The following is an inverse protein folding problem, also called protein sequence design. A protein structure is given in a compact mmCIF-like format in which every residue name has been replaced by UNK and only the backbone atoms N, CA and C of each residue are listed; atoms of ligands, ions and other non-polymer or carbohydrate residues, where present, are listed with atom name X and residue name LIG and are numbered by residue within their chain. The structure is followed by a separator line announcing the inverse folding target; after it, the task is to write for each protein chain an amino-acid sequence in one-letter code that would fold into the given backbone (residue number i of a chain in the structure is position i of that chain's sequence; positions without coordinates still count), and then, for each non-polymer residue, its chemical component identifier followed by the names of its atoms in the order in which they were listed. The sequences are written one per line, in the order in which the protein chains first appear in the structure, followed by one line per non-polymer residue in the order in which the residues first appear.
data_IF_715351170378
#
_entry.id   IF_715351170378
#
_cell.length_a   1.000
_cell.length_b   1.000
_cell.length_c   1.000
_cell.angle_alpha   90.00
_cell.angle_beta   90.00
_cell.angle_gamma   90.00
#
_symmetry.space_group_name_H-M   'P 1'
#
loop_
_entity.id
_entity.type
_entity.pdbx_description
1 polymer ?
#
# COMPACT_ATOMS: atom_id res chain seq x y z
N UNK A 1 -14.63 15.71 2.28
CA UNK A 1 -13.60 14.88 2.52
C UNK A 1 -13.05 14.35 0.65
N UNK A 2 -12.43 14.68 0.30
CA UNK A 2 -12.24 14.40 -0.76
C UNK A 2 -10.82 13.23 -1.43
N UNK A 3 -11.19 12.12 -2.33
CA UNK A 3 -9.68 11.14 -2.29
C UNK A 3 -8.64 12.42 -2.64
N UNK A 4 -8.46 12.55 -3.76
CA UNK A 4 -7.18 13.37 -4.27
C UNK A 4 -6.80 14.83 -3.76
N UNK A 5 -7.25 14.82 -2.14
CA UNK A 5 -6.75 16.34 -1.21
C UNK A 5 -6.74 15.20 0.44
N UNK A 6 -7.90 14.48 0.84
CA UNK A 6 -8.05 14.40 1.94
C UNK A 6 -7.49 12.30 2.36
N UNK A 7 -6.47 11.94 1.42
CA UNK A 7 -6.81 10.78 1.24
C UNK A 7 -4.93 10.29 1.81
N UNK A 8 -5.01 9.18 2.12
CA UNK A 8 -3.62 8.64 2.43
C UNK A 8 -2.32 8.92 0.89
N UNK A 9 -2.68 8.43 -0.12
CA UNK A 9 -2.01 8.55 -1.19
C UNK A 9 -2.00 9.64 -1.52
N UNK A 10 -3.04 10.78 -1.50
CA UNK A 10 -2.58 12.14 -2.24
C UNK A 10 -2.11 12.76 -0.81
N UNK A 11 -2.09 12.73 0.38
CA UNK A 11 -1.00 13.06 1.15
C UNK A 11 0.33 12.77 1.16
N UNK A 12 0.59 11.22 0.72
CA UNK A 12 2.01 10.81 0.90
C UNK A 12 2.51 11.62 -0.84
N UNK A 13 1.59 11.24 -1.59
CA UNK A 13 2.46 11.84 -3.40
C UNK A 13 2.13 12.73 -3.62
N UNK A 14 1.33 14.12 -2.79
CA UNK A 14 0.66 14.87 -3.59
C UNK A 14 -0.29 14.69 -4.68
N UNK A 15 -1.58 15.71 -4.47
CA UNK A 15 -2.81 15.40 -5.41
C UNK A 15 -2.67 14.70 -6.97
N UNK A 16 -1.49 15.66 -7.95
CA UNK A 16 -1.70 15.17 -8.67
C UNK A 16 -0.94 13.74 -9.40
N UNK A 17 -0.10 13.55 -8.49
CA UNK A 17 0.82 12.11 -8.25
C UNK A 17 -0.21 11.19 -8.11
N UNK A 18 -1.34 10.92 -6.93
CA UNK A 18 -2.18 10.30 -6.49
C UNK A 18 -3.21 10.13 -7.78
N UNK A 19 -3.14 11.16 -8.45
CA UNK A 19 -4.79 11.39 -9.63
C UNK A 19 -3.93 9.76 -10.63
N UNK A 20 -2.11 10.74 -11.05
CA UNK A 20 -2.09 9.94 -12.42
C UNK A 20 -1.85 8.14 -11.72
N UNK A 21 -1.99 7.84 -10.08
CA UNK A 21 -1.30 6.23 -9.95
C UNK A 21 -2.30 5.81 -9.78
N UNK A 22 -4.17 6.34 -9.79
CA UNK A 22 -5.36 5.83 -9.90
C UNK A 22 -5.38 5.62 -10.95
N UNK A 23 -5.43 6.61 -11.94
CA UNK A 23 -5.74 6.34 -13.37
C UNK A 23 -4.97 5.15 -14.21
N UNK A 24 -3.74 5.09 -13.40
CA UNK A 24 -2.70 3.76 -14.13
C UNK A 24 -3.20 2.38 -13.56
N UNK A 25 -3.99 2.54 -12.28
CA UNK A 25 -4.60 1.42 -11.30
C UNK A 25 -5.20 1.23 -11.87
N UNK A 26 -6.58 2.21 -12.94
CA UNK A 26 -7.83 1.53 -13.10
C UNK A 26 -7.71 1.09 -14.67
N UNK A 27 -6.46 1.82 -15.30
CA UNK A 27 -6.19 1.48 -16.62
C UNK A 27 -7.70 2.63 -17.48
N UNK A 28 -7.25 3.86 -16.29
CA UNK A 28 -8.49 4.88 -17.15
C UNK A 28 -7.62 6.10 -16.91
N UNK A 29 -8.18 6.76 -18.19
CA UNK A 29 -7.58 8.06 -18.54
C UNK A 29 -8.56 9.54 -17.21
N UNK A 30 -9.81 8.60 -17.18
CA UNK A 30 -10.38 9.19 -16.25
C UNK A 30 -10.53 9.10 -14.82
N UNK A 31 -10.30 9.81 -14.10
CA UNK A 31 -10.90 9.47 -12.21
C UNK A 31 -12.13 9.26 -11.92
N UNK A 32 -12.76 7.58 -11.83
CA UNK A 32 -13.69 7.09 -11.96
C UNK A 32 -14.85 7.73 -10.89
N UNK A 33 -15.89 7.46 -10.70
CA UNK A 33 -16.97 7.94 -9.81
C UNK A 33 -16.32 6.93 -8.48
N UNK A 34 -16.14 8.00 -7.28
CA UNK A 34 -16.00 7.17 -6.07
C UNK A 34 -17.11 7.44 -5.28
N UNK A 35 -17.50 6.94 -4.12
CA UNK A 35 -18.19 6.43 -3.18
C UNK A 35 -17.67 6.81 -1.84
N UNK A 36 -17.86 7.62 -0.97
CA UNK A 36 -17.44 7.97 0.45
C UNK A 36 -18.43 7.25 1.73
N UNK A 37 -18.15 6.07 1.82
CA UNK A 37 -18.54 5.51 3.24
C UNK A 37 -17.53 5.95 5.05
N UNK A 38 -18.82 5.99 5.73
CA UNK A 38 -18.20 6.32 7.10
C UNK A 38 -18.53 5.09 7.76
N UNK A 39 -17.53 4.32 8.53
CA UNK A 39 -18.31 2.90 9.62
C UNK A 39 -18.38 3.22 10.69
N UNK A 40 -19.55 3.26 11.42
CA UNK A 40 -19.27 2.97 12.69
C UNK A 40 -18.10 2.25 13.50
N UNK A 41 -17.52 2.82 14.55
CA UNK A 41 -16.22 2.21 14.85
C UNK A 41 -14.70 1.75 14.29
N UNK A 42 -15.05 2.58 12.83
CA UNK A 42 -13.46 2.62 12.00
C UNK A 42 -13.28 4.15 12.11
N UNK A 43 -12.18 4.28 12.12
CA UNK A 43 -11.33 5.87 11.65
C UNK A 43 -11.78 6.02 10.28
N UNK A 44 -11.85 7.62 10.28
CA UNK A 44 -11.52 7.96 9.22
C UNK A 44 -12.90 7.71 7.86
N UNK A 45 -12.64 8.21 6.83
CA UNK A 45 -13.79 8.24 5.57
C UNK A 45 -12.96 6.94 4.50
N UNK A 46 -13.97 6.21 4.05
CA UNK A 46 -13.31 5.21 2.87
C UNK A 46 -13.49 5.87 1.62
N UNK A 47 -12.70 5.49 0.24
CA UNK A 47 -13.13 5.82 -0.98
C UNK A 47 -13.36 4.84 -1.68
N UNK A 48 -14.24 4.29 -2.11
CA UNK A 48 -14.05 3.62 -2.82
C UNK A 48 -15.09 3.85 -3.92
N UNK A 49 -14.77 2.54 -5.42
CA UNK A 49 -14.79 2.65 -6.59
C UNK A 49 -15.64 1.58 -7.07
N UNK A 50 -16.29 1.86 -7.99
CA UNK A 50 -17.55 0.58 -8.71
C UNK A 50 -16.82 -0.32 -9.30
N UNK A 51 -15.58 -0.09 -10.11
CA UNK A 51 -14.84 -0.65 -10.95
C UNK A 51 -13.51 -0.74 -10.25
N UNK A 52 -12.79 -2.03 -10.56
CA UNK A 52 -11.81 -2.87 -10.02
C UNK A 52 -11.23 -2.85 -11.57
N UNK A 53 -10.22 -3.09 -11.91
CA UNK A 53 -9.52 -3.81 -12.75
C UNK A 53 -10.39 -5.24 -12.87
N UNK A 54 -10.43 -5.79 -14.09
CA UNK A 54 -10.97 -7.10 -13.77
C UNK A 54 -9.95 -8.33 -13.40
N UNK A 55 -8.85 -8.19 -13.32
CA UNK A 55 -7.88 -9.07 -12.99
C UNK A 55 -7.58 -8.81 -10.93
N UNK A 56 -7.89 -8.05 -10.52
CA UNK A 56 -7.99 -7.98 -9.34
C UNK A 56 -9.34 -8.77 -8.59
N UNK A 57 -9.19 -10.07 -7.95
CA UNK A 57 -10.02 -10.59 -7.53
C UNK A 57 -11.27 -10.00 -6.95
N UNK A 58 -12.35 -10.50 -7.01
CA UNK A 58 -13.72 -9.44 -6.27
C UNK A 58 -13.71 -9.76 -4.75
N UNK A 59 -13.53 -8.61 -3.91
CA UNK A 59 -13.39 -8.74 -2.62
C UNK A 59 -14.31 -9.82 -1.89
N UNK A 60 -13.81 -11.03 -0.86
CA UNK A 60 -14.62 -11.29 -0.08
C UNK A 60 -15.92 -11.00 0.71
N UNK A 61 -15.80 -9.65 0.52
CA UNK A 61 -17.42 -8.73 1.47
C UNK A 61 -18.55 -8.88 0.71
N UNK A 62 -18.51 -9.83 -0.85
CA UNK A 62 -19.93 -9.39 -1.30
C UNK A 62 -20.31 -8.03 -1.74
N UNK A 63 -19.35 -6.32 -1.67
CA UNK A 63 -19.54 -5.68 -2.12
C UNK A 63 -19.09 -5.01 -3.32
N UNK A 64 -20.10 -4.87 -3.81
CA UNK A 64 -19.53 -4.43 -5.46
C UNK A 64 -18.78 -3.05 -5.78
N UNK A 65 -17.70 -2.98 -4.66
CA UNK A 65 -16.80 -1.89 -4.25
C UNK A 65 -15.47 -2.06 -4.15
N UNK A 66 -14.27 -1.38 -4.30
CA UNK A 66 -13.83 -1.59 -3.82
C UNK A 66 -12.17 -0.08 -3.04
N UNK A 67 -11.97 -0.35 -2.54
CA UNK A 67 -11.25 0.42 -1.51
C UNK A 67 -10.13 0.73 -2.24
N UNK A 68 -10.22 2.32 -2.81
CA UNK A 68 -9.16 2.98 -3.56
C UNK A 68 -7.78 3.43 -2.28
N UNK A 69 -8.67 4.60 -1.31
CA UNK A 69 -8.21 4.86 -0.22
C UNK A 69 -9.12 5.02 1.15
N UNK A 70 -8.05 5.63 2.13
CA UNK A 70 -8.87 6.48 3.31
C UNK A 70 -8.15 7.82 3.55
N UNK A 71 -9.13 8.41 4.22
CA UNK A 71 -8.58 9.84 4.65
C UNK A 71 -8.08 9.96 5.85
N UNK A 72 -6.94 10.38 5.72
CA UNK A 72 -5.85 10.74 6.62
C UNK A 72 -6.96 11.05 8.37
N UNK A 73 -6.65 10.37 9.09
CA UNK A 73 -6.95 10.26 10.37
C UNK A 73 -6.04 11.20 11.40
N UNK A 74 -6.42 12.35 12.00
CA UNK A 74 -4.84 12.70 13.49
C UNK A 74 -4.41 12.22 14.34
N UNK A 75 -3.95 11.42 13.87
CA UNK A 75 -3.06 10.30 14.95
C UNK A 75 -1.71 10.27 14.81
N UNK A 76 -1.05 11.16 13.70
CA UNK A 76 -0.02 11.45 13.39
C UNK A 76 0.29 12.22 11.85
N UNK A 77 1.83 12.04 11.71
CA UNK A 77 1.57 12.75 10.38
C UNK A 77 2.03 11.81 9.41
N UNK A 78 1.41 12.29 8.37
CA UNK A 78 1.71 11.52 6.44
C UNK A 78 3.12 11.79 5.90
N UNK A 79 4.14 11.39 6.25
CA UNK A 79 5.05 11.78 5.72
C UNK A 79 5.22 11.62 4.34
N UNK A 80 6.11 12.78 3.82
CA UNK A 80 5.77 13.07 2.37
C UNK A 80 6.63 11.77 1.38
N UNK A 81 5.86 11.00 -0.09
CA UNK A 81 6.75 9.90 -0.30
C UNK A 81 6.77 10.53 -1.96
N UNK A 82 8.01 10.44 -2.72
CA UNK A 82 8.20 9.98 -3.97
C UNK A 82 7.48 8.78 -4.26
N UNK A 83 7.02 9.03 -5.32
CA UNK A 83 6.52 7.58 -6.16
C UNK A 83 7.38 7.05 -7.17
N UNK A 84 7.55 6.10 -6.75
CA UNK A 84 8.58 5.27 -7.75
C UNK A 84 7.59 5.52 -9.31
N UNK A 85 8.79 5.56 -10.64
CA UNK A 85 8.24 6.37 -12.29
C UNK A 85 9.32 5.17 -13.16
N UNK A 86 8.28 4.86 -13.58
CA UNK A 86 9.48 4.07 -14.81
C UNK A 86 10.34 5.01 -15.30
N UNK A 87 11.59 4.81 -15.50
CA UNK A 87 12.89 5.37 -16.33
C UNK A 87 12.96 4.92 -17.62
N UNK A 88 11.93 4.05 -18.47
CA UNK A 88 11.98 3.85 -19.70
C UNK A 88 10.67 3.40 -20.16
N UNK A 89 10.49 3.66 -21.91
CA UNK A 89 9.76 3.11 -22.63
C UNK A 89 8.61 1.65 -22.15
N UNK A 90 10.28 0.83 -22.24
CA UNK A 90 10.01 -0.58 -21.61
C UNK A 90 9.87 -0.80 -20.28
N UNK A 91 10.75 -0.17 -19.19
CA UNK A 91 10.09 -0.35 -17.91
C UNK A 91 8.26 0.18 -17.65
N UNK A 92 7.72 1.33 -18.66
CA UNK A 92 6.39 1.49 -18.64
C UNK A 92 5.42 0.83 -18.81
N UNK A 93 5.62 0.13 -19.98
CA UNK A 93 5.17 -0.64 -20.72
C UNK A 93 5.25 -2.08 -19.78
N UNK A 94 6.08 -2.77 -18.92
CA UNK A 94 6.08 -3.89 -18.39
C UNK A 94 5.61 -3.55 -17.29
N UNK A 95 5.04 -2.54 -16.60
CA UNK A 95 5.62 -2.05 -14.73
C UNK A 95 4.22 -1.55 -14.48
N UNK A 96 3.67 -0.48 -15.71
CA UNK A 96 2.55 0.23 -15.47
C UNK A 96 1.56 -0.26 -16.72
N UNK A 97 1.62 -0.69 -18.03
CA UNK A 97 0.43 -0.65 -18.75
C UNK A 97 0.14 -1.75 -18.91
N UNK A 98 0.93 -3.16 -18.88
CA UNK A 98 0.96 -4.59 -19.27
C UNK A 98 0.63 -5.24 -17.60
N UNK A 99 0.85 -4.51 -16.99
CA UNK A 99 1.12 -5.20 -15.35
C UNK A 99 0.14 -5.18 -14.86
N UNK A 100 -0.48 -5.98 -14.36
CA UNK A 100 -1.62 -6.08 -13.13
C UNK A 100 -1.59 -5.15 -12.09
N UNK A 101 -1.73 -4.01 -12.01
CA UNK A 101 -1.47 -3.37 -10.45
C UNK A 101 -2.16 -4.04 -9.36
N UNK A 102 -1.92 -4.88 -7.98
CA UNK A 102 -2.89 -4.15 -7.03
C UNK A 102 -3.31 -3.49 -6.11
N UNK A 103 -4.36 -3.42 -6.11
CA UNK A 103 -5.26 -2.31 -4.90
C UNK A 103 -4.34 -1.45 -4.00
N UNK A 104 -4.22 -0.74 -3.44
CA UNK A 104 -3.18 -0.29 -2.69
C UNK A 104 -3.82 -1.10 -0.98
N UNK A 105 -3.07 -1.09 0.01
CA UNK A 105 -3.33 -2.36 0.77
C UNK A 105 -3.41 -1.53 2.21
N UNK A 106 -4.62 -1.53 2.93
CA UNK A 106 -4.52 -0.67 3.86
C UNK A 106 -4.26 -1.42 5.43
N UNK A 107 -3.13 -1.47 6.39
CA UNK A 107 -3.27 -2.73 7.53
C UNK A 107 -3.63 -2.16 8.54
N UNK A 108 -4.95 -2.57 8.60
CA UNK A 108 -6.46 -2.22 9.62
C UNK A 108 -5.88 -2.96 11.00
N UNK A 109 -6.21 -2.98 12.23
CA UNK A 109 -6.04 -3.35 13.41
C UNK A 109 -7.60 -3.85 13.74
N UNK A 110 -7.51 -5.12 13.89
CA UNK A 110 -8.95 -6.17 14.60
C UNK A 110 -9.92 -5.13 15.07
N UNK A 111 -9.93 -3.44 16.00
CA UNK A 111 -9.72 -2.59 16.75
C UNK A 111 -10.80 -1.64 15.71
N UNK A 112 -10.41 -1.96 14.12
CA UNK A 112 -10.87 -0.37 13.24
C UNK A 112 -9.57 0.17 13.03
N UNK A 113 -8.36 0.47 13.89
CA UNK A 113 -7.55 1.48 14.11
C UNK A 113 -6.81 1.62 12.54
N UNK A 114 -6.20 2.42 11.75
CA UNK A 114 -5.66 2.17 11.01
C UNK A 114 -3.79 2.20 11.21
N UNK A 115 -2.71 1.21 10.60
CA UNK A 115 -1.83 1.25 10.71
C UNK A 115 -1.56 0.51 12.07
N UNK A 116 -0.16 0.35 12.42
CA UNK A 116 1.13 -0.78 13.31
C UNK A 116 2.19 0.22 13.82
N UNK A 117 2.61 0.00 14.42
CA UNK A 117 3.84 0.83 14.78
C UNK A 117 5.37 0.34 14.66
N UNK A 118 5.91 0.51 14.02
CA UNK A 118 7.32 0.37 13.44
C UNK A 118 7.89 -0.81 14.18
N UNK A 119 7.76 -0.37 15.31
CA UNK A 119 8.59 -1.44 16.52
C UNK A 119 7.55 -2.24 16.82
N UNK A 120 6.53 -2.62 16.52
CA UNK A 120 5.59 -4.34 16.68
C UNK A 120 5.93 -4.74 15.19
N UNK A 121 5.61 -3.75 13.95
CA UNK A 121 6.13 -4.54 12.92
C UNK A 121 7.21 -5.02 12.62
N UNK A 122 8.40 -4.48 12.48
CA UNK A 122 9.65 -4.84 12.56
C UNK A 122 9.92 -6.09 13.39
N UNK A 123 9.52 -6.18 14.92
CA UNK A 123 9.48 -6.99 15.49
C UNK A 123 8.23 -8.68 15.04
N UNK A 124 7.63 -8.42 14.01
CA UNK A 124 6.72 -9.33 13.69
C UNK A 124 5.64 -9.24 14.84
N UNK A 125 5.31 -8.28 15.30
CA UNK A 125 4.09 -8.68 16.08
C UNK A 125 2.55 -7.90 15.36
N UNK A 126 2.49 -8.46 14.18
CA UNK A 126 1.15 -8.34 13.55
C UNK A 126 -0.15 -8.99 13.24
N UNK A 127 -0.07 -9.93 14.84
CA UNK A 127 -1.47 -10.87 14.92
C UNK A 127 -2.55 -10.04 15.45
N UNK A 128 -2.36 -8.57 15.63
CA UNK A 128 -3.29 -8.01 15.65
C UNK A 128 -4.56 -6.98 14.35
N UNK A 129 -3.54 -7.50 13.42
CA UNK A 129 -4.29 -7.19 12.26
C UNK A 129 -5.14 -8.01 11.60
N UNK A 130 -6.74 -7.01 11.09
CA UNK A 130 -7.62 -7.41 10.62
C UNK A 130 -7.35 -8.83 9.27
N UNK A 131 -7.54 -9.70 9.22
CA UNK A 131 -7.11 -10.55 8.52
C UNK A 131 -5.90 -11.01 8.36
N UNK A 132 -5.27 -10.80 9.34
CA UNK A 132 -3.81 -11.06 9.94
C UNK A 132 -3.12 -12.46 9.02
N UNK A 133 -3.90 -13.52 8.94
CA UNK A 133 -3.87 -14.88 8.40
C UNK A 133 -3.73 -15.15 6.62
N UNK A 134 -4.46 -13.92 6.34
CA UNK A 134 -5.57 -14.24 5.15
C UNK A 134 -4.26 -13.97 4.30
N UNK A 135 -4.12 -14.69 2.62
CA UNK A 135 -3.14 -14.18 1.81
C UNK A 135 -2.89 -12.86 1.55
N UNK A 136 -2.08 -12.27 1.30
CA UNK A 136 -1.76 -10.74 1.03
C UNK A 136 -1.76 -10.77 -0.66
N UNK A 137 -2.62 -9.82 -0.76
CA UNK A 137 -2.86 -9.59 -2.32
C UNK A 137 -1.81 -8.89 -3.01
N UNK A 138 -0.76 -9.36 -3.39
CA UNK A 138 0.82 -9.18 -3.64
C UNK A 138 0.75 -9.57 -5.22
N UNK A 139 -0.23 -10.28 -5.99
CA UNK A 139 -0.42 -10.98 -6.82
C UNK A 139 0.38 -12.23 -7.17
N UNK A 140 1.04 -12.92 -8.00
CA UNK A 140 1.30 -14.20 -8.41
C UNK A 140 2.99 -14.47 -8.37
N UNK A 141 3.96 -13.39 -7.83
CA UNK A 141 5.14 -12.99 -7.70
C UNK A 141 5.53 -14.11 -6.91
N UNK A 142 7.30 -14.49 -6.67
CA UNK A 142 7.89 -14.93 -6.33
C UNK A 142 8.72 -14.16 -4.95
N UNK A 143 8.75 -12.47 -5.70
CA UNK A 143 9.45 -11.78 -5.07
C UNK A 143 8.70 -10.74 -5.52
N UNK A 144 9.20 -9.39 -4.38
CA UNK A 144 8.61 -7.81 -5.15
C UNK A 144 9.50 -6.84 -4.36
N UNK A 145 9.79 -5.80 -4.61
CA UNK A 145 10.84 -4.74 -4.52
C UNK A 145 9.55 -3.50 -3.20
N UNK A 146 9.83 -3.69 -1.94
CA UNK A 146 9.45 -2.73 -0.93
C UNK A 146 10.92 -1.59 -1.27
N UNK A 147 9.66 -0.01 -1.86
CA UNK A 147 10.67 1.05 -2.08
C UNK A 147 10.40 2.02 -0.49
N UNK A 148 11.01 2.63 -0.14
CA UNK A 148 10.91 4.10 1.19
C UNK A 148 11.61 5.34 0.11
N UNK A 149 10.41 6.29 -0.24
CA UNK A 149 11.04 7.34 -1.63
C UNK A 149 10.96 9.01 -0.20
N UNK A 150 11.21 8.71 1.03
CA UNK A 150 10.73 9.81 1.47
C UNK A 150 11.50 11.21 0.94
N UNK A 151 10.91 12.38 1.28
CA UNK A 151 11.79 13.81 0.26
C UNK A 151 12.66 14.03 1.17
N UNK A 152 13.49 14.07 0.68
CA UNK A 152 14.89 14.83 1.11
C UNK A 152 16.28 13.51 1.28
N UNK A 153 15.14 12.33 1.17
CA UNK A 153 16.54 11.16 0.93
C UNK A 153 16.33 10.26 -0.15
N UNK A 154 17.65 9.93 -0.04
CA UNK A 154 17.74 8.68 -1.34
C UNK A 154 16.62 7.53 -0.94
N UNK A 155 16.29 7.34 -2.87
CA UNK A 155 15.51 5.99 -2.63
C UNK A 155 15.87 4.60 -2.14
N UNK A 156 15.48 4.19 -0.72
CA UNK A 156 15.72 3.08 -0.49
C UNK A 156 14.82 2.33 -0.63
N UNK A 157 15.87 0.74 -0.98
CA UNK A 157 15.05 -0.08 -2.08
C UNK A 157 15.49 -1.21 -1.40
N UNK A 158 14.54 -2.50 -1.53
CA UNK A 158 14.60 -4.18 -0.48
C UNK A 158 13.98 -4.80 -1.30
N UNK A 159 14.29 -6.13 -1.40
CA UNK A 159 13.81 -7.51 -2.32
C UNK A 159 13.37 -8.32 -1.17
N UNK A 160 11.68 -8.85 -1.06
CA UNK A 160 11.35 -9.65 0.06
C UNK A 160 10.82 -10.20 -0.85
N UNK A 161 10.55 -11.49 -0.29
CA UNK A 161 9.50 -12.87 -0.49
C UNK A 161 8.38 -12.78 -0.16
N UNK A 162 7.69 -12.65 -1.53
CA UNK A 162 6.17 -12.80 -1.09
C UNK A 162 5.56 -13.89 -1.32
N UNK A 163 5.94 -15.34 -1.43
CA UNK A 163 5.77 -16.34 -1.29
C UNK A 163 6.54 -17.36 0.08
N UNK A 164 5.43 -18.01 1.09
CA UNK A 164 6.53 -19.08 1.48
C UNK A 164 7.24 -20.11 0.96
N UNK A 165 8.55 -20.77 2.12
CA UNK A 165 9.23 -21.57 1.51
C UNK A 165 8.40 -22.94 1.95
N UNK A 166 6.98 -22.98 1.98
CA UNK A 166 7.00 -24.69 2.07
C UNK A 166 6.62 -25.03 0.33
N UNK A 167 6.45 -26.23 0.46
CA UNK A 167 6.30 -27.04 -1.11
C UNK A 167 5.17 -26.07 -2.22
N UNK A 168 3.83 -25.73 -1.26
CA UNK A 168 2.96 -25.17 -1.96
C UNK A 168 3.36 -23.83 -2.64
N UNK A 169 4.70 -23.34 -1.96
CA UNK A 169 5.10 -22.07 -2.09
C UNK A 169 3.45 -20.92 -2.47
N UNK A 170 2.86 -21.02 -1.31
CA UNK A 170 1.75 -20.04 -0.90
C UNK A 170 1.88 -19.06 -0.70
N UNK A 171 1.43 -17.90 -1.38
CA UNK A 171 1.05 -16.65 -0.57
C UNK A 171 1.47 -16.17 0.28
N UNK A 172 2.21 -15.08 1.26
CA UNK A 172 2.52 -14.91 2.64
C UNK A 172 1.25 -14.31 3.14
N UNK A 173 1.09 -14.21 4.16
CA UNK A 173 0.15 -13.44 5.00
C UNK A 173 -0.13 -12.32 5.20
N UNK A 174 -0.92 -11.46 4.81
CA UNK A 174 -0.96 -9.94 5.08
C UNK A 174 -0.06 -9.79 6.84
N UNK A 175 -0.06 -10.39 7.76
CA UNK A 175 0.86 -9.87 9.27
C UNK A 175 2.26 -10.39 8.71
N UNK A 176 2.83 -11.49 7.94
CA UNK A 176 4.02 -11.49 7.15
C UNK A 176 4.85 -10.02 6.32
N UNK A 177 3.70 -9.97 5.33
CA UNK A 177 3.94 -8.90 5.02
C UNK A 177 4.51 -7.36 5.45
N UNK A 178 3.34 -7.24 6.62
CA UNK A 178 3.16 -6.08 7.34
C UNK A 178 4.74 -6.18 7.69
N UNK A 179 5.20 -7.27 8.65
CA UNK A 179 6.87 -7.48 8.86
C UNK A 179 7.82 -7.50 8.13
N UNK A 180 7.92 -7.68 6.73
CA UNK A 180 8.31 -7.55 6.20
C UNK A 180 8.32 -5.64 5.64
N UNK A 181 7.37 -4.92 5.28
CA UNK A 181 7.21 -3.77 5.21
C UNK A 181 7.95 -3.17 6.84
N UNK A 182 7.68 -3.47 7.88
CA UNK A 182 8.34 -3.25 9.12
C UNK A 182 9.99 -3.20 9.53
N UNK A 183 10.06 -4.27 8.97
CA UNK A 183 12.01 -4.61 8.75
C UNK A 183 12.15 -3.90 7.52
N UNK A 184 11.58 -3.19 6.81
CA UNK A 184 12.60 -2.38 5.99
C UNK A 184 12.07 -0.72 6.03
N UNK A 185 11.17 -0.67 6.26
CA UNK A 185 11.08 1.13 7.05
C UNK A 185 12.46 1.40 7.89
N UNK A 186 12.28 0.44 8.94
CA UNK A 186 13.05 0.31 10.58
C UNK A 186 14.83 -0.02 9.77
N UNK A 187 15.12 -0.68 8.84
CA UNK A 187 16.74 -0.90 8.07
C UNK A 187 16.71 0.85 7.71
N UNK A 188 15.34 1.10 6.39
CA UNK A 188 15.82 2.43 5.95
C UNK A 188 15.99 3.75 7.34
N UNK A 189 15.17 3.95 7.99
CA UNK A 189 15.50 4.70 9.51
C UNK A 189 16.99 4.58 9.94
N UNK A 190 17.57 2.93 10.43
CA UNK A 190 18.81 2.96 10.51
C UNK A 190 20.04 3.28 9.55
N UNK A 191 19.76 2.90 8.56
CA UNK A 191 20.45 3.46 7.53
C UNK A 191 20.72 4.91 7.10
N UNK A 192 19.80 5.89 7.22
CA UNK A 192 20.09 7.57 7.10
C UNK A 192 20.87 7.90 8.60
N UNK A 193 20.24 7.42 9.77
CA UNK A 193 20.81 7.96 10.85
C UNK A 193 22.27 7.71 11.05
N UNK A 194 23.13 6.56 10.25
CA UNK A 194 24.41 6.67 9.92
C UNK A 194 24.74 7.51 9.27
N UNK A 195 24.13 7.91 8.30
CA UNK A 195 24.79 9.08 6.91
C UNK A 195 24.46 10.42 7.63
N UNK A 196 23.70 10.83 8.47
CA UNK A 196 23.97 12.34 9.13
C UNK A 196 25.25 12.26 10.43
N UNK A 197 25.49 11.14 10.75
CA UNK A 197 26.38 11.00 11.75
C UNK A 197 28.02 11.05 11.23
N UNK A 198 28.14 11.20 10.23
CA UNK A 198 29.38 11.22 8.90
C UNK A 198 29.33 12.73 8.44
#
# INVERSE_FOLDING_TARGET
QTLLVDGYISQSFQPRIAEQYISSLLKSNITPPYITISYPRRDGVFFFVNSAPPYVPKQILNMPYWLLDRSVVPRGTVVPQTMWYPQTVTDRRQHVEEAELQMPIFFEGVDGRLGLSLEASAAGRCHGLFNAQEPAPLGLKSTTHIRVGWLGYKEFKRQVQIRDETSGHNPITISRFAHHVGRSVDAFSRFDFFQLLR
#
